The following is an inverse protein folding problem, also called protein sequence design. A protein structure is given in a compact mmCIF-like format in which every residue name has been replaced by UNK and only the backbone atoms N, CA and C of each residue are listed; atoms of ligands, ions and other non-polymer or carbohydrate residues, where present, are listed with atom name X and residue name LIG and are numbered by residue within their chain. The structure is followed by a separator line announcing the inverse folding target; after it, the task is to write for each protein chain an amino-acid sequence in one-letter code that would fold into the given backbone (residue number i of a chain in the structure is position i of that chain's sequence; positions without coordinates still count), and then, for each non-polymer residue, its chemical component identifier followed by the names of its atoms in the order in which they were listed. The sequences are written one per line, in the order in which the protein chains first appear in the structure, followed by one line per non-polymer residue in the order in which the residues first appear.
data_IF_845275391974
#
_entry.id   IF_845275391974
#
_cell.length_a   1.000
_cell.length_b   1.000
_cell.length_c   1.000
_cell.angle_alpha   90.00
_cell.angle_beta   90.00
_cell.angle_gamma   90.00
#
_symmetry.space_group_name_H-M   'P 1'
#
loop_
_entity.id
_entity.type
_entity.pdbx_description
1 polymer ?
#
# COMPACT_ATOMS: atom_id res chain seq x y z
N UNK A 1 23.56 -31.98 -7.58
CA UNK A 1 22.52 -30.91 -7.01
C UNK A 1 22.74 -29.77 -7.47
N UNK A 2 24.15 -28.90 -8.32
CA UNK A 2 24.83 -27.82 -8.61
C UNK A 2 23.63 -27.21 -9.97
N UNK A 3 23.38 -28.76 -10.85
CA UNK A 3 23.03 -28.70 -11.93
C UNK A 3 21.36 -28.12 -11.73
N UNK A 4 21.06 -29.30 -10.87
CA UNK A 4 19.41 -28.53 -10.50
C UNK A 4 18.76 -27.26 -9.36
N UNK A 5 19.91 -26.79 -9.26
CA UNK A 5 20.01 -25.22 -8.74
C UNK A 5 19.82 -24.27 -9.82
N UNK A 6 20.94 -24.70 -11.08
CA UNK A 6 20.85 -23.69 -12.07
C UNK A 6 19.68 -23.57 -13.10
N UNK A 7 19.10 -25.10 -13.15
CA UNK A 7 17.79 -25.41 -13.90
C UNK A 7 17.03 -24.70 -13.37
N UNK A 8 17.04 -25.03 -11.92
CA UNK A 8 15.19 -24.82 -11.44
C UNK A 8 15.15 -23.68 -10.48
N UNK A 9 16.15 -23.30 -9.84
CA UNK A 9 16.17 -21.90 -8.80
C UNK A 9 15.52 -20.51 -9.20
N UNK A 10 15.68 -20.41 -11.07
CA UNK A 10 15.05 -19.23 -10.82
C UNK A 10 13.39 -19.66 -11.18
N UNK A 11 12.26 -20.78 -10.94
CA UNK A 11 11.35 -20.96 -10.98
C UNK A 11 11.27 -21.29 -9.69
N UNK A 12 11.96 -21.34 -8.80
CA UNK A 12 11.58 -21.35 -7.72
C UNK A 12 11.42 -19.97 -6.74
N UNK A 13 12.28 -19.03 -7.51
CA UNK A 13 12.20 -17.49 -7.00
C UNK A 13 10.67 -16.88 -7.64
N UNK A 14 10.08 -17.70 -9.23
CA UNK A 14 8.73 -16.96 -9.42
C UNK A 14 7.71 -17.81 -8.48
N UNK A 15 7.61 -19.64 -8.11
CA UNK A 15 6.59 -20.02 -6.83
C UNK A 15 6.79 -19.03 -6.14
N UNK A 16 8.18 -18.78 -5.06
CA UNK A 16 7.80 -17.77 -4.11
C UNK A 16 7.35 -16.87 -4.15
N UNK A 17 7.80 -15.88 -5.22
CA UNK A 17 6.82 -14.71 -5.60
C UNK A 17 6.02 -14.70 -5.31
N UNK A 18 4.91 -15.93 -6.32
CA UNK A 18 3.49 -15.81 -6.56
C UNK A 18 3.00 -16.30 -5.17
N UNK A 19 3.75 -17.09 -4.28
CA UNK A 19 3.18 -17.53 -2.97
C UNK A 19 3.09 -16.21 -1.77
N UNK A 20 4.23 -15.26 -2.07
CA UNK A 20 4.03 -14.36 -1.59
C UNK A 20 2.64 -13.04 -1.31
N UNK A 21 2.57 -12.80 -2.83
CA UNK A 21 1.28 -12.34 -3.61
C UNK A 21 0.04 -12.94 -3.31
N UNK A 22 -0.15 -14.17 -2.86
CA UNK A 22 -1.60 -14.85 -2.99
C UNK A 22 -1.31 -14.43 -1.07
N UNK A 23 -0.24 -14.17 -0.34
CA UNK A 23 -0.26 -14.20 0.93
C UNK A 23 -0.61 -12.96 1.41
N UNK A 24 -0.21 -11.98 0.68
CA UNK A 24 -0.85 -10.56 0.56
C UNK A 24 -2.67 -10.91 0.44
N UNK A 25 -3.01 -11.52 0.07
CA UNK A 25 -4.37 -11.36 0.18
C UNK A 25 -5.11 -12.10 1.29
N UNK A 26 -4.32 -12.62 2.29
CA UNK A 26 -5.17 -12.77 3.60
C UNK A 26 -4.35 -12.01 4.74
N UNK A 27 -3.13 -11.82 4.16
CA UNK A 27 -2.58 -10.84 5.31
C UNK A 27 -2.27 -9.09 5.14
N UNK A 28 -3.26 -8.94 3.67
CA UNK A 28 -3.02 -7.76 3.19
C UNK A 28 -3.19 -6.51 3.80
N UNK A 29 -3.88 -6.70 4.99
CA UNK A 29 -4.48 -5.45 5.72
C UNK A 29 -3.61 -4.88 7.14
N UNK A 30 -2.86 -6.00 7.32
CA UNK A 30 -1.54 -5.83 8.21
C UNK A 30 -0.31 -5.70 7.30
N UNK A 31 0.24 -6.01 6.05
CA UNK A 31 1.93 -5.81 5.53
C UNK A 31 1.22 -4.43 4.43
N UNK A 32 0.26 -4.42 4.35
CA UNK A 32 -0.30 -2.65 3.48
C UNK A 32 0.63 -2.52 2.31
N UNK A 33 0.43 -3.61 1.49
CA UNK A 33 1.08 -4.49 0.30
C UNK A 33 2.65 -3.90 0.03
N UNK A 34 3.28 -4.48 1.23
CA UNK A 34 4.72 -5.06 1.14
C UNK A 34 4.97 -6.64 0.82
N UNK A 35 3.62 -7.46 0.66
CA UNK A 35 4.07 -8.80 -0.08
C UNK A 35 4.29 -9.03 -1.62
N UNK A 36 3.16 -8.20 -1.77
CA UNK A 36 3.05 -7.92 -3.51
C UNK A 36 4.20 -7.05 -4.03
N UNK A 37 4.93 -6.70 -3.93
CA UNK A 37 6.05 -5.53 -4.09
C UNK A 37 6.71 -6.36 -4.15
N UNK A 38 7.19 -7.02 -2.99
CA UNK A 38 8.39 -8.12 -2.38
C UNK A 38 8.07 -9.01 -3.41
N UNK A 39 7.16 -9.34 -3.76
CA UNK A 39 7.08 -10.93 -4.14
C UNK A 39 7.40 -10.53 -6.18
N UNK A 40 6.97 -9.46 -6.53
CA UNK A 40 7.09 -9.22 -7.73
C UNK A 40 8.17 -8.48 -7.73
N UNK A 41 9.35 -8.34 -7.24
CA UNK A 41 10.70 -8.10 -7.58
C UNK A 41 11.40 -9.44 -7.15
N UNK A 42 10.77 -10.36 -6.54
CA UNK A 42 11.24 -11.92 -6.59
C UNK A 42 11.07 -12.64 -7.95
N UNK A 43 9.77 -12.11 -8.49
CA UNK A 43 9.70 -12.66 -9.94
C UNK A 43 10.90 -12.32 -11.18
N UNK A 44 10.44 -11.06 -10.84
CA UNK A 44 11.25 -10.21 -11.87
C UNK A 44 12.85 -10.38 -11.91
N UNK A 45 13.22 -10.64 -10.64
CA UNK A 45 14.52 -11.06 -10.19
C UNK A 45 15.09 -12.84 -11.12
N UNK A 46 13.64 -13.14 -10.65
CA UNK A 46 13.74 -14.89 -11.26
C UNK A 46 14.07 -14.93 -12.77
N UNK A 47 12.85 -14.41 -13.34
CA UNK A 47 12.38 -14.28 -14.96
C UNK A 47 14.01 -13.55 -15.70
N UNK A 48 14.55 -12.60 -15.51
CA UNK A 48 15.41 -11.92 -15.85
C UNK A 48 16.50 -12.91 -15.59
N UNK A 49 17.00 -13.95 -14.93
CA UNK A 49 17.98 -14.66 -14.90
C UNK A 49 17.82 -15.89 -15.26
N UNK A 50 16.61 -16.33 -15.79
CA UNK A 50 15.93 -17.26 -16.51
C UNK A 50 17.18 -18.23 -17.85
N UNK A 51 17.64 -17.38 -18.17
CA UNK A 51 18.15 -17.70 -19.22
C UNK A 51 19.68 -17.31 -19.25
N UNK A 52 20.51 -17.54 -17.78
CA UNK A 52 21.50 -17.28 -17.05
C UNK A 52 21.57 -18.34 -16.25
N UNK A 53 22.12 -20.13 -16.71
CA UNK A 53 23.17 -20.83 -16.44
C UNK A 53 23.67 -20.74 -15.17
N UNK A 54 22.81 -20.02 -13.89
CA UNK A 54 23.88 -19.58 -12.74
C UNK A 54 23.22 -19.17 -11.62
N UNK A 55 23.37 -20.32 -10.66
CA UNK A 55 22.65 -20.04 -9.90
C UNK A 55 22.94 -19.29 -8.58
N UNK A 56 23.92 -18.62 -8.59
CA UNK A 56 24.57 -17.58 -7.99
C UNK A 56 24.26 -16.34 -8.96
N UNK A 57 24.52 -15.90 -9.36
CA UNK A 57 23.92 -14.90 -10.49
C UNK A 57 22.19 -14.54 -10.09
N UNK A 58 21.67 -15.92 -10.04
CA UNK A 58 20.16 -15.69 -9.95
C UNK A 58 19.45 -15.20 -8.37
N UNK A 59 20.66 -15.97 -7.36
CA UNK A 59 20.16 -15.78 -6.73
C UNK A 59 20.73 -13.88 -5.53
N UNK A 60 21.43 -13.54 -6.47
CA UNK A 60 22.31 -12.12 -6.39
C UNK A 60 21.72 -11.07 -6.76
N UNK A 61 21.44 -11.56 -8.06
CA UNK A 61 19.91 -10.75 -8.84
C UNK A 61 18.56 -10.33 -8.25
N UNK A 62 17.98 -11.34 -7.69
CA UNK A 62 16.76 -11.64 -6.84
C UNK A 62 17.04 -11.30 -5.46
N UNK A 63 18.01 -11.24 -4.65
CA UNK A 63 18.38 -10.38 -3.77
C UNK A 63 18.94 -8.90 -3.97
N UNK A 64 19.61 -8.72 -4.79
CA UNK A 64 19.37 -7.58 -5.31
C UNK A 64 18.35 -6.01 -5.64
N UNK A 65 17.36 -7.10 -6.14
CA UNK A 65 15.93 -6.35 -6.67
C UNK A 65 14.91 -6.41 -5.27
N UNK A 66 15.22 -7.33 -4.09
CA UNK A 66 14.45 -7.47 -2.93
C UNK A 66 15.37 -5.94 -2.66
N UNK A 67 16.22 -6.09 -2.24
CA UNK A 67 17.30 -5.56 -1.57
C UNK A 67 16.74 -3.95 -1.80
N UNK A 68 16.63 -3.33 -3.25
CA UNK A 68 16.56 -2.14 -3.80
C UNK A 68 15.19 -1.81 -3.75
N UNK A 69 13.99 -2.90 -3.81
CA UNK A 69 12.52 -2.42 -3.07
C UNK A 69 12.67 -2.43 -1.64
N UNK A 70 13.45 -2.64 -0.70
CA UNK A 70 13.28 -2.84 0.63
C UNK A 70 13.65 -1.25 1.25
N UNK A 71 15.18 -0.67 0.48
CA UNK A 71 15.96 0.00 0.49
C UNK A 71 15.01 1.43 0.33
N UNK A 72 14.96 1.59 -0.76
CA UNK A 72 14.14 2.79 -2.06
C UNK A 72 12.91 2.22 -2.13
N UNK A 73 12.44 1.31 -2.35
CA UNK A 73 11.08 1.33 -2.97
C UNK A 73 10.05 1.48 -2.05
N UNK A 74 9.95 1.03 -0.74
CA UNK A 74 9.30 1.17 0.56
C UNK A 74 9.30 2.17 0.77
N UNK A 75 9.96 3.08 0.89
CA UNK A 75 10.20 5.04 1.32
C UNK A 75 9.35 5.96 0.29
N UNK A 76 9.94 5.43 -0.88
CA UNK A 76 9.48 6.21 -1.96
C UNK A 76 7.77 5.81 -2.46
N UNK A 77 7.50 4.40 -2.43
CA UNK A 77 5.93 4.21 -2.29
C UNK A 77 5.07 4.57 -0.98
N UNK A 78 5.75 5.12 -0.18
CA UNK A 78 5.01 5.26 1.08
C UNK A 78 5.05 6.69 1.15
N UNK A 79 6.29 7.52 0.59
CA UNK A 79 5.40 8.52 0.25
C UNK A 79 4.82 8.99 -0.48
N UNK A 80 4.60 8.54 -1.65
CA UNK A 80 4.23 8.79 -3.24
C UNK A 80 2.48 8.13 -2.52
N UNK A 81 2.37 7.14 -2.05
CA UNK A 81 1.00 6.71 -1.39
C UNK A 81 0.22 7.72 0.35
N UNK A 82 1.50 8.99 0.44
CA UNK A 82 0.61 10.13 1.42
C UNK A 82 -0.25 10.86 0.14
N UNK A 83 -1.75 10.21 0.76
CA UNK A 83 -3.07 11.08 -0.16
C UNK A 83 -2.85 12.39 0.96
N UNK A 84 -2.92 13.23 -0.13
CA UNK A 84 -2.71 14.60 0.03
C UNK A 84 -3.88 14.82 0.87
N UNK A 85 -3.69 15.01 2.37
CA UNK A 85 -4.79 15.52 3.56
C UNK A 85 -5.84 16.29 2.50
N UNK A 86 -6.60 15.48 2.17
CA UNK A 86 -7.86 16.30 1.29
C UNK A 86 -8.40 16.76 2.01
N UNK A 87 -8.88 18.25 2.18
CA UNK A 87 -9.60 19.08 2.79
C UNK A 87 -11.16 18.54 2.08
N UNK A 88 -11.72 17.83 2.83
CA UNK A 88 -12.85 17.23 2.93
C UNK A 88 -14.29 18.41 3.41
N UNK A 89 -15.06 18.70 2.24
CA UNK A 89 -15.80 19.86 2.14
C UNK A 89 -16.31 19.98 4.08
N UNK A 90 -16.05 19.08 4.75
CA UNK A 90 -16.24 19.11 6.00
C UNK A 90 -15.28 20.01 6.85
N UNK A 91 -13.77 20.24 6.12
CA UNK A 91 -12.71 21.37 6.66
C UNK A 91 -12.84 22.32 6.17
N UNK A 92 -13.56 22.67 5.14
CA UNK A 92 -14.11 24.23 4.54
C UNK A 92 -15.19 24.59 5.16
N UNK A 93 -15.79 24.17 6.08
CA UNK A 93 -17.35 24.55 7.18
C UNK A 93 -16.72 24.59 8.67
N UNK A 94 -15.03 24.35 9.00
CA UNK A 94 -14.55 24.61 10.22
C UNK A 94 -14.34 26.20 10.05
N UNK A 95 -14.73 27.29 11.48
CA UNK A 95 -14.50 29.07 11.10
C UNK A 95 -14.99 29.33 10.66
N UNK A 96 -16.56 29.08 9.59
CA UNK A 96 -17.49 29.57 8.82
C UNK A 96 -18.81 29.70 10.54
N UNK A 97 -19.06 30.33 9.73
CA UNK A 97 -20.30 31.15 10.76
C UNK A 97 -21.78 30.30 9.94
N UNK A 98 -22.78 29.97 11.20
CA UNK A 98 -24.06 29.48 10.05
C UNK A 98 -25.51 29.52 11.29
N UNK A 99 -26.31 30.08 10.76
CA UNK A 99 -27.65 29.69 10.70
C UNK A 99 -28.36 28.77 11.37
N UNK A 100 -29.04 28.95 12.92
CA UNK A 100 -29.59 27.68 13.68
C UNK A 100 -30.97 27.30 12.64
N UNK A 101 -31.13 26.40 12.62
CA UNK A 101 -32.37 25.64 11.51
C UNK A 101 -33.24 25.22 13.05
N UNK A 102 -32.37 24.57 13.69
CA UNK A 102 -33.34 23.76 14.78
C UNK A 102 -32.36 24.21 15.98
N UNK A 103 -33.55 24.27 17.13
CA UNK A 103 -32.77 24.94 18.46
C UNK A 103 -31.67 23.49 18.72
N UNK A 104 -30.33 23.85 19.38
CA UNK A 104 -29.53 22.63 19.52
C UNK A 104 -29.31 22.57 21.43
N UNK A 105 -29.50 21.83 22.04
CA UNK A 105 -29.86 21.52 23.28
C UNK A 105 -28.70 20.68 24.02
N UNK A 106 -28.49 20.83 25.62
CA UNK A 106 -27.47 20.24 26.42
C UNK A 106 -27.63 19.04 25.79
N UNK A 107 -28.34 18.34 25.60
CA UNK A 107 -28.24 16.75 25.06
C UNK A 107 -28.87 16.39 23.55
N UNK A 108 -29.43 17.34 22.39
CA UNK A 108 -30.65 17.34 21.53
C UNK A 108 -29.19 17.78 20.73
N UNK A 109 -28.61 17.49 19.40
CA UNK A 109 -28.21 17.78 18.15
C UNK A 109 -29.63 17.89 17.17
N UNK A 110 -28.89 19.51 17.47
CA UNK A 110 -29.66 20.42 16.32
C UNK A 110 -29.53 20.54 14.80
N UNK A 111 -30.03 21.47 13.81
CA UNK A 111 -29.25 21.46 12.96
C UNK A 111 -28.93 22.99 12.49
N UNK A 112 -28.05 22.69 11.77
CA UNK A 112 -26.95 24.22 11.24
C UNK A 112 -27.12 24.31 9.72
N UNK A 113 -27.37 25.75 9.35
CA UNK A 113 -27.00 25.63 7.91
C UNK A 113 -25.59 26.59 7.66
N UNK A 114 -25.47 26.10 7.34
CA UNK A 114 -23.95 26.80 6.26
C UNK A 114 -23.50 26.49 5.04
N UNK A 115 -23.67 28.05 4.73
CA UNK A 115 -23.52 27.92 2.99
C UNK A 115 -25.01 27.61 2.90
N UNK A 116 -24.80 26.61 1.67
CA UNK A 116 -26.77 25.83 1.21
C UNK A 116 -26.56 24.53 1.77
N UNK A 117 -25.52 24.17 3.10
CA UNK A 117 -25.82 22.34 3.09
C UNK A 117 -26.53 22.59 4.52
N UNK A 118 -27.06 21.97 4.91
CA UNK A 118 -27.21 21.56 6.84
C UNK A 118 -27.00 20.64 7.24
N UNK A 119 -26.53 21.03 7.95
CA UNK A 119 -25.31 19.97 8.99
C UNK A 119 -25.81 20.16 10.28
N UNK A 120 -25.59 18.67 10.80
CA UNK A 120 -26.21 18.34 12.33
C UNK A 120 -24.93 18.91 13.68
N UNK A 121 -25.98 19.63 14.30
CA UNK A 121 -24.64 20.58 15.84
C UNK A 121 -24.97 20.18 16.70
N UNK A 122 -24.03 20.37 17.18
CA UNK A 122 -24.28 19.78 19.36
C UNK A 122 -23.63 20.50 19.94
N UNK A 123 -23.72 21.51 20.46
CA UNK A 123 -23.08 22.25 21.93
C UNK A 123 -22.89 21.48 22.84
#
# INVERSE_FOLDING_TARGET
MIELLDAWLWAAFVVAGLLMILLELFIGVETGFDLVMLGSALILGGLLTSFLDSWLVTALCASAFCALYVGIGRKYIRAKMKVSDTKTNIDAIIGKTGTVKTRIGKNTSGLVKIGNEEWRARS
#
